data_IF_973474388453
#
_entry.id   IF_973474388453
#
_cell.length_a   1.000
_cell.length_b   1.000
_cell.length_c   1.000
_cell.angle_alpha   90.00
_cell.angle_beta   90.00
_cell.angle_gamma   90.00
#
_symmetry.space_group_name_H-M   'P 1'
#
loop_
_entity.id
_entity.type
_entity.pdbx_description
1 polymer ?
#
# COMPACT_ATOMS: atom_id res chain seq x y z
N UNK A 1 -6.40 1.45 -7.54
CA UNK A 1 -5.42 1.31 -7.10
C UNK A 1 -3.90 0.94 -7.20
N UNK A 2 -3.02 1.62 -6.50
CA UNK A 2 -1.55 1.61 -6.85
C UNK A 2 -0.30 0.27 -7.23
N UNK A 3 -0.85 -0.56 -6.10
CA UNK A 3 0.10 -1.73 -5.60
C UNK A 3 -0.76 -2.90 -6.26
N UNK A 4 -1.06 -3.29 -7.14
CA UNK A 4 -2.12 -4.19 -7.80
C UNK A 4 -0.69 -5.28 -8.43
N UNK A 5 0.77 -5.10 -8.68
CA UNK A 5 1.33 -5.89 -9.09
C UNK A 5 1.66 -6.16 -8.02
N UNK A 6 2.45 -7.51 -7.96
CA UNK A 6 3.14 -8.07 -6.77
C UNK A 6 4.42 -7.41 -6.41
N UNK A 7 5.27 -7.40 -7.59
CA UNK A 7 6.70 -7.24 -7.13
C UNK A 7 7.13 -5.45 -6.74
N UNK A 8 5.57 -4.89 -7.16
CA UNK A 8 5.85 -3.18 -7.08
C UNK A 8 5.39 -3.41 -5.32
N UNK A 9 4.41 -4.14 -5.09
CA UNK A 9 4.12 -4.38 -3.54
C UNK A 9 5.39 -4.82 -2.66
N UNK A 10 6.02 -6.35 -3.63
CA UNK A 10 6.79 -6.56 -2.60
C UNK A 10 7.95 -5.57 -2.20
N UNK A 11 8.73 -4.71 -3.65
CA UNK A 11 9.72 -2.87 -3.45
C UNK A 11 8.74 -2.42 -2.77
N UNK A 12 7.66 -2.01 -2.59
CA UNK A 12 6.86 -0.98 -1.43
C UNK A 12 7.07 -1.43 0.31
N UNK A 13 7.08 -2.63 0.35
CA UNK A 13 6.94 -3.49 1.37
C UNK A 13 8.44 -3.32 2.33
N UNK A 14 9.30 -3.38 1.49
CA UNK A 14 10.72 -3.86 1.85
C UNK A 14 11.61 -2.52 1.64
N UNK A 15 11.39 -1.34 1.05
CA UNK A 15 11.75 -0.26 0.58
C UNK A 15 11.32 1.38 0.88
N UNK A 16 10.12 0.96 1.62
CA UNK A 16 8.74 2.20 1.29
C UNK A 16 8.97 2.73 0.42
N UNK A 17 9.41 2.91 -0.98
CA UNK A 17 9.18 3.60 -2.09
C UNK A 17 8.54 3.03 -2.99
N UNK A 18 7.16 4.16 -2.88
CA UNK A 18 6.23 3.62 -3.73
C UNK A 18 6.16 4.46 -5.26
N UNK A 19 6.13 3.69 -6.15
CA UNK A 19 6.15 4.15 -7.81
C UNK A 19 4.67 3.70 -8.16
N UNK A 20 3.64 4.85 -8.95
CA UNK A 20 2.93 4.23 -10.05
C UNK A 20 2.83 3.54 -10.80
N UNK A 21 3.82 3.12 -10.77
CA UNK A 21 4.09 2.19 -12.69
C UNK A 21 5.57 1.93 -12.48
N UNK A 22 5.74 1.44 -13.01
CA UNK A 22 7.07 0.25 -13.27
C UNK A 22 8.18 1.58 -14.44
N UNK A 23 8.50 2.65 -13.43
CA UNK A 23 9.33 3.39 -14.20
C UNK A 23 10.03 2.60 -14.84
N UNK A 24 11.18 1.86 -14.48
CA UNK A 24 12.07 1.17 -15.32
C UNK A 24 11.75 0.75 -16.44
N UNK A 25 9.88 0.31 -16.47
CA UNK A 25 10.19 0.05 -17.48
C UNK A 25 10.46 1.00 -18.96
N UNK A 26 10.20 2.63 -18.81
CA UNK A 26 10.90 3.45 -19.89
C UNK A 26 12.41 3.44 -19.97
N UNK A 27 13.57 3.08 -18.96
CA UNK A 27 14.49 3.22 -19.12
C UNK A 27 14.91 1.79 -20.01
N UNK A 28 13.95 0.84 -19.92
CA UNK A 28 15.04 -0.61 -20.71
C UNK A 28 15.05 0.07 -22.26
N UNK A 29 14.57 1.25 -22.76
CA UNK A 29 14.95 1.74 -24.48
C UNK A 29 16.03 2.40 -23.96
N UNK A 30 17.04 2.34 -23.20
CA UNK A 30 18.66 3.02 -23.01
C UNK A 30 19.70 2.06 -23.57
N UNK A 31 20.76 2.09 -23.94
CA UNK A 31 21.68 1.54 -24.33
C UNK A 31 22.64 1.57 -23.48
N UNK A 32 22.71 2.51 -22.21
CA UNK A 32 23.91 2.66 -21.38
C UNK A 32 23.21 1.42 -20.27
N UNK A 33 24.22 1.79 -19.04
CA UNK A 33 24.30 0.96 -17.71
C UNK A 33 23.09 1.02 -17.02
N UNK A 34 22.16 1.75 -17.05
CA UNK A 34 20.90 2.14 -16.50
C UNK A 34 19.53 1.36 -17.37
N UNK A 35 19.81 1.43 -18.69
CA UNK A 35 18.93 0.45 -19.43
C UNK A 35 19.53 -0.91 -19.40
N UNK A 36 20.08 -1.40 -19.10
CA UNK A 36 21.00 -2.61 -18.53
C UNK A 36 20.44 -3.49 -17.24
N UNK A 37 20.56 -2.02 -16.28
CA UNK A 37 19.92 -2.49 -14.95
C UNK A 37 18.19 -2.71 -14.78
N UNK A 38 17.11 -1.68 -15.74
CA UNK A 38 16.22 -1.72 -15.80
C UNK A 38 15.76 -2.84 -16.78
N UNK A 39 16.45 -3.41 -17.92
CA UNK A 39 16.23 -4.59 -18.80
C UNK A 39 16.26 -6.07 -17.10
N UNK A 40 17.22 -5.96 -16.48
CA UNK A 40 17.28 -7.10 -15.25
C UNK A 40 16.47 -6.59 -14.24
N UNK A 41 15.91 -5.71 -14.17
CA UNK A 41 14.68 -5.22 -13.14
C UNK A 41 13.75 -5.59 -13.79
N UNK A 42 13.33 -5.41 -14.71
CA UNK A 42 12.25 -6.00 -15.36
C UNK A 42 11.89 -7.33 -15.89
N UNK A 43 12.84 -8.24 -16.34
CA UNK A 43 12.72 -9.19 -16.32
C UNK A 43 12.75 -10.19 -14.52
N UNK A 44 13.75 -9.62 -13.53
CA UNK A 44 13.21 -10.02 -12.38
C UNK A 44 11.69 -10.13 -11.72
N UNK A 45 11.39 -8.37 -11.99
CA UNK A 45 10.01 -8.69 -12.20
C UNK A 45 8.93 -9.67 -12.28
N UNK A 46 8.83 -9.97 -13.46
CA UNK A 46 8.03 -10.46 -14.74
C UNK A 46 8.10 -12.06 -13.90
N UNK A 47 9.65 -12.13 -13.45
CA UNK A 47 9.84 -13.62 -12.96
C UNK A 47 8.68 -14.02 -11.38
N UNK A 48 8.95 -12.63 -10.85
CA UNK A 48 8.95 -12.79 -9.18
C UNK A 48 7.02 -12.50 -9.57
N UNK A 49 6.36 -11.56 -10.30
CA UNK A 49 5.50 -11.80 -10.76
C UNK A 49 4.67 -13.24 -10.67
N UNK A 50 5.07 -14.09 -11.44
CA UNK A 50 5.02 -15.06 -12.08
C UNK A 50 4.78 -15.99 -11.37
N UNK A 51 6.06 -16.09 -10.55
CA UNK A 51 6.21 -17.11 -9.15
C UNK A 51 5.46 -16.89 -8.63
N UNK A 52 4.57 -15.28 -8.06
CA UNK A 52 3.75 -15.32 -7.17
C UNK A 52 2.53 -15.72 -7.46
N UNK A 53 2.26 -15.05 -8.78
CA UNK A 53 0.83 -16.21 -9.44
C UNK A 53 0.66 -17.93 -9.14
N UNK A 54 1.94 -18.68 -9.43
CA UNK A 54 1.75 -19.63 -9.60
C UNK A 54 1.85 -20.20 -7.89
N UNK A 55 2.62 -19.78 -6.76
CA UNK A 55 2.13 -19.97 -5.50
C UNK A 55 0.54 -19.62 -4.93
N UNK A 56 0.35 -19.01 -5.36
CA UNK A 56 -0.94 -18.09 -4.81
C UNK A 56 -1.89 -19.78 -5.67
N UNK A 57 -2.16 -20.13 -6.90
CA UNK A 57 -2.05 -21.29 -7.68
C UNK A 57 -2.01 -22.15 -7.27
N UNK A 58 -1.07 -22.79 -6.08
CA UNK A 58 -0.77 -24.05 -5.31
C UNK A 58 -1.03 -24.05 -4.17
N UNK A 59 -1.31 -22.70 -3.33
CA UNK A 59 -1.91 -22.71 -2.30
C UNK A 59 -3.47 -22.90 -2.65
N UNK A 60 -3.87 -22.43 -3.11
CA UNK A 60 -5.12 -22.60 -3.55
C UNK A 60 -5.88 -24.40 -3.65
N UNK A 61 -5.23 -24.32 -4.67
CA UNK A 61 -5.30 -25.99 -4.81
C UNK A 61 -5.17 -26.92 -3.25
N UNK A 62 -4.20 -26.84 -2.45
CA UNK A 62 -3.66 -27.09 -1.51
C UNK A 62 -5.01 -26.95 -0.58
N UNK A 63 -5.19 -25.86 -0.18
CA UNK A 63 -6.62 -25.36 0.38
C UNK A 63 -7.76 -26.08 -0.16
N UNK A 64 -7.91 -26.13 -1.40
CA UNK A 64 -9.11 -27.16 -2.20
C UNK A 64 -9.23 -28.61 -1.21
N UNK A 65 -8.01 -29.14 -1.49
CA UNK A 65 -7.63 -30.88 -0.75
C UNK A 65 -7.37 -31.11 0.33
N UNK A 66 -7.31 -29.82 1.15
CA UNK A 66 -7.34 -29.86 2.63
C UNK A 66 -9.21 -29.75 2.81
N UNK A 67 -9.91 -28.82 2.40
CA UNK A 67 -11.42 -29.16 2.39
C UNK A 67 -12.23 -30.45 2.26
N UNK A 68 -11.80 -30.55 0.84
CA UNK A 68 -12.03 -32.34 0.62
C UNK A 68 -11.86 -33.41 1.67
N UNK A 69 -10.64 -33.27 2.18
CA UNK A 69 -10.01 -34.06 3.02
C UNK A 69 -10.80 -34.12 4.41
N UNK A 70 -11.44 -32.81 4.68
CA UNK A 70 -12.14 -32.71 6.12
C UNK A 70 -13.67 -33.13 6.13
N UNK A 71 -14.12 -33.31 4.65
CA UNK A 71 -15.61 -33.71 4.18
C UNK A 71 -15.43 -35.28 4.20
N UNK A 72 -14.24 -35.41 3.92
CA UNK A 72 -14.40 -36.86 3.63
C UNK A 72 -13.95 -37.65 4.83
N UNK A 73 -13.51 -37.18 5.68
CA UNK A 73 -13.18 -37.61 6.86
C UNK A 73 -14.31 -37.54 7.90
N UNK A 74 -15.04 -37.00 7.81
CA UNK A 74 -16.71 -36.67 8.78
C UNK A 74 -17.31 -37.49 7.81
N UNK A 75 -16.81 -37.96 6.99
CA UNK A 75 -17.60 -39.07 6.14
C UNK A 75 -17.56 -40.45 6.07
N UNK A 76 -16.43 -40.92 6.44
CA UNK A 76 -15.30 -42.45 5.86
C UNK A 76 -14.21 -41.89 6.89
N UNK A 77 -14.08 -42.99 7.50
CA UNK A 77 -12.74 -43.09 8.27
C UNK A 77 -11.42 -43.71 7.70
N UNK A 78 -11.77 -44.09 6.29
CA UNK A 78 -10.46 -44.73 5.70
C UNK A 78 -10.59 -43.45 4.44
N UNK A 79 -9.08 -42.93 4.19
CA UNK A 79 -9.56 -41.54 3.25
C UNK A 79 -7.66 -41.69 2.44
N UNK A 80 -8.22 -41.92 1.00
CA UNK A 80 -7.19 -41.96 0.10
C UNK A 80 -7.46 -40.45 -0.87
N UNK A 81 -6.78 -39.15 -0.30
CA UNK A 81 -6.19 -38.53 -0.89
C UNK A 81 -5.89 -38.47 -2.17
N UNK A 82 -6.66 -38.63 -3.43
CA UNK A 82 -5.79 -38.88 -4.86
C UNK A 82 -5.05 -37.63 -5.03
N UNK A 83 -3.23 -37.23 -5.61
CA UNK A 83 -2.54 -36.46 -5.55
C UNK A 83 -2.20 -35.14 -4.28
N UNK A 84 -2.45 -35.48 -3.67
CA UNK A 84 -2.29 -35.02 -2.18
C UNK A 84 -0.50 -34.96 -2.37
N UNK A 85 0.47 -35.55 -2.55
CA UNK A 85 1.89 -35.80 -2.35
C UNK A 85 2.45 -34.82 -3.47
N UNK A 86 1.35 -34.77 -4.66
CA UNK A 86 2.03 -34.26 -6.25
C UNK A 86 1.76 -32.50 -5.76
N UNK A 87 0.49 -32.34 -5.20
CA UNK A 87 -0.09 -31.20 -5.14
C UNK A 87 0.79 -30.19 -3.68
N UNK A 88 0.99 -31.44 -2.67
CA UNK A 88 2.20 -30.52 -1.65
C UNK A 88 3.85 -29.97 -2.41
N UNK A 89 3.96 -31.33 -2.94
CA UNK A 89 5.37 -30.60 -3.62
C UNK A 89 5.32 -29.68 -4.38
N UNK A 90 4.54 -29.39 -5.57
CA UNK A 90 3.90 -28.23 -6.64
C UNK A 90 4.02 -26.69 -5.59
N UNK A 91 3.29 -27.05 -3.93
CA UNK A 91 3.10 -26.01 -3.49
C UNK A 91 4.72 -25.67 -2.28
N UNK A 92 4.99 -26.63 -2.36
CA UNK A 92 6.79 -26.05 -2.18
C UNK A 92 7.95 -25.61 -2.77
N UNK A 93 7.61 -26.11 -4.03
CA UNK A 93 8.60 -25.57 -5.37
C UNK A 93 8.14 -24.94 -5.77
N UNK A 94 7.17 -23.91 -5.47
CA UNK A 94 6.33 -22.49 -5.92
C UNK A 94 6.96 -21.84 -4.62
N UNK A 95 7.22 -22.41 -3.41
CA UNK A 95 7.56 -21.16 -2.48
C UNK A 95 8.69 -21.36 -2.55
N UNK A 96 9.66 -22.44 -2.51
CA UNK A 96 11.13 -22.20 -2.83
C UNK A 96 11.77 -21.21 -3.92
N UNK A 97 10.93 -21.06 -4.98
CA UNK A 97 10.85 -20.50 -6.30
C UNK A 97 10.94 -19.08 -5.72
N UNK A 98 10.01 -18.71 -4.61
CA UNK A 98 9.08 -17.41 -4.84
C UNK A 98 10.51 -16.74 -3.67
N UNK A 99 10.66 -17.56 -2.64
CA UNK A 99 11.64 -17.02 -1.90
C UNK A 99 12.99 -16.53 -2.29
N UNK A 100 13.44 -17.22 -3.42
CA UNK A 100 14.86 -16.81 -4.36
C UNK A 100 14.58 -15.87 -5.40
N UNK A 101 13.09 -15.74 -5.31
CA UNK A 101 13.26 -14.08 -6.37
C UNK A 101 12.95 -12.78 -5.60
N UNK A 102 12.50 -13.20 -4.45
CA UNK A 102 12.28 -12.11 -4.09
C UNK A 102 13.31 -10.77 -3.59
N UNK A 103 14.42 -11.60 -3.17
CA UNK A 103 15.45 -11.08 -2.85
C UNK A 103 16.11 -10.55 -3.88
N UNK A 104 16.00 -11.45 -5.25
CA UNK A 104 16.87 -10.95 -6.16
C UNK A 104 16.29 -9.99 -7.37
N UNK A 105 14.67 -9.37 -6.69
CA UNK A 105 13.90 -8.31 -6.77
C UNK A 105 14.65 -7.11 -6.66
N UNK A 106 15.09 -7.16 -4.91
CA UNK A 106 15.10 -6.11 -4.47
C UNK A 106 16.98 -5.61 -4.50
N UNK A 107 17.60 -6.74 -4.65
CA UNK A 107 18.69 -6.23 -5.26
C UNK A 107 18.86 -5.42 -6.60
N UNK A 108 18.18 -6.04 -7.64
CA UNK A 108 18.12 -5.31 -9.19
C UNK A 108 17.42 -4.15 -9.05
N UNK A 109 16.21 -4.14 -7.75
CA UNK A 109 15.44 -2.79 -7.66
C UNK A 109 16.11 -1.27 -6.94
N UNK A 110 17.65 -2.34 -6.31
CA UNK A 110 18.46 -1.05 -5.43
C UNK A 110 19.33 -0.66 -6.10
N UNK A 111 19.87 -1.59 -7.30
CA UNK A 111 20.64 -1.46 -8.32
C UNK A 111 19.99 -0.30 -9.28
N UNK A 112 18.95 -0.23 -9.45
CA UNK A 112 18.27 0.57 -10.73
C UNK A 112 18.39 2.06 -9.87
N UNK A 113 17.67 1.79 -8.95
CA UNK A 113 17.41 2.91 -7.82
C UNK A 113 18.30 3.97 -7.66
N UNK A 114 19.62 3.25 -7.57
CA UNK A 114 20.73 4.14 -7.18
C UNK A 114 21.25 4.81 -8.41
N UNK A 115 21.18 4.50 -9.24
CA UNK A 115 21.48 5.21 -10.48
C UNK A 115 20.47 5.99 -11.35
N UNK A 116 19.02 5.67 -11.14
CA UNK A 116 18.17 6.56 -10.99
C UNK A 116 17.52 7.74 -9.91
N UNK A 117 17.99 8.80 -9.73
CA UNK A 117 17.67 9.68 -9.13
C UNK A 117 16.18 9.79 -9.35
N UNK A 118 15.09 9.67 -8.77
CA UNK A 118 13.99 10.19 -8.98
C UNK A 118 13.61 11.86 -8.04
N UNK A 119 13.43 13.26 -8.73
CA UNK A 119 13.43 14.05 -8.58
C UNK A 119 12.15 14.14 -7.50
N UNK A 120 12.47 15.41 -6.61
CA UNK A 120 11.18 16.21 -5.71
C UNK A 120 9.83 16.78 -6.67
N UNK A 121 9.52 15.79 -7.28
CA UNK A 121 7.82 16.23 -8.15
C UNK A 121 6.87 16.61 -7.29
N UNK A 122 5.78 17.23 -7.89
CA UNK A 122 4.71 17.88 -7.56
C UNK A 122 3.88 16.82 -6.71
N UNK A 123 4.08 15.60 -7.05
CA UNK A 123 3.44 14.18 -6.78
C UNK A 123 4.33 13.41 -6.11
N UNK A 124 4.11 12.98 -4.39
CA UNK A 124 5.21 11.71 -3.95
C UNK A 124 4.05 11.00 -3.51
N UNK A 125 4.14 9.59 -3.73
CA UNK A 125 3.70 8.30 -2.78
C UNK A 125 3.90 7.72 -1.23
N UNK A 126 3.10 7.73 -0.70
CA UNK A 126 3.31 7.24 0.48
C UNK A 126 2.69 5.91 0.82
N UNK A 127 3.49 4.79 1.29
CA UNK A 127 2.67 3.78 2.20
C UNK A 127 2.19 4.26 4.04
N UNK A 128 0.64 4.14 3.72
CA UNK A 128 0.61 4.69 5.28
C UNK A 128 0.96 3.32 6.27
N UNK A 129 0.86 2.45 6.49
CA UNK A 129 1.75 2.21 7.35
C UNK A 129 3.25 1.24 7.02
N UNK A 130 4.48 1.92 6.98
CA UNK A 130 6.02 1.54 6.53
C UNK A 130 5.91 -0.02 6.83
N UNK A 131 6.54 -0.59 5.45
CA UNK A 131 6.58 -2.40 5.79
C UNK A 131 5.48 -2.67 5.39
N UNK A 132 3.86 -2.04 5.38
CA UNK A 132 2.97 -2.93 5.04
C UNK A 132 1.75 -2.28 4.24
N UNK A 133 1.91 -2.79 2.94
CA UNK A 133 0.93 -2.15 1.73
C UNK A 133 -0.04 -2.55 1.73
N UNK A 134 -0.44 -3.58 2.96
CA UNK A 134 -2.02 -4.10 2.79
C UNK A 134 -2.79 -2.79 3.29
N UNK A 135 -2.13 -1.58 4.17
CA UNK A 135 -3.24 -0.77 4.25
C UNK A 135 -3.60 0.61 3.75
N UNK A 136 -3.15 0.48 2.11
CA UNK A 136 -2.66 1.22 1.19
C UNK A 136 -1.64 2.78 1.10
N UNK A 137 -2.33 3.28 0.10
CA UNK A 137 -1.62 4.35 -0.01
C UNK A 137 -1.80 5.69 0.10
N UNK A 138 -1.14 6.83 0.23
CA UNK A 138 -2.07 7.71 0.59
C UNK A 138 -0.77 8.86 -1.22
N UNK A 139 -1.40 9.13 -2.13
CA UNK A 139 -0.73 9.84 -3.02
C UNK A 139 -0.46 11.52 -2.08
N UNK A 140 0.19 12.31 -2.45
CA UNK A 140 0.44 13.38 -1.96
C UNK A 140 0.64 14.42 -3.22
N UNK A 141 -0.16 15.42 -3.00
CA UNK A 141 0.37 16.41 -4.20
C UNK A 141 0.77 17.52 -3.14
N UNK A 142 1.57 18.24 -3.79
CA UNK A 142 2.16 19.56 -3.47
C UNK A 142 1.63 20.66 -3.84
N UNK A 143 1.15 21.50 -2.59
CA UNK A 143 0.34 22.78 -2.76
C UNK A 143 1.46 24.05 -2.84
N UNK A 144 1.69 24.09 -1.73
CA UNK A 144 3.20 25.06 -1.41
C UNK A 144 4.40 24.13 -0.87
N UNK A 145 5.50 24.51 -1.04
CA UNK A 145 6.60 23.83 -0.58
C UNK A 145 6.87 23.10 0.64
N UNK A 146 5.63 23.51 1.94
CA UNK A 146 5.67 22.47 2.92
C UNK A 146 4.51 22.10 3.03
N UNK A 147 3.52 22.13 1.99
CA UNK A 147 1.74 21.60 2.01
C UNK A 147 1.73 20.78 1.06
N UNK A 148 1.14 19.39 1.49
CA UNK A 148 0.79 18.34 0.67
C UNK A 148 -0.68 18.04 0.75
N UNK A 149 -1.23 18.21 -0.55
CA UNK A 149 -2.84 17.72 -0.55
C UNK A 149 -2.64 16.08 -0.16
N UNK A 150 -3.55 15.56 0.68
CA UNK A 150 -3.59 14.19 0.52
C UNK A 150 -4.49 13.70 0.08
N UNK A 151 -4.60 12.50 -0.89
CA UNK A 151 -6.02 12.00 -1.46
C UNK A 151 -5.48 10.20 -1.63
N UNK A 152 -5.96 9.94 -0.64
CA UNK A 152 -5.79 8.00 -0.31
C UNK A 152 -6.81 7.20 -1.50
N UNK A 153 -5.76 6.28 -2.07
CA UNK A 153 -6.37 5.27 -2.66
C UNK A 153 -7.17 4.20 -2.43
N UNK A 154 -8.21 3.23 -3.62
CA UNK A 154 -8.74 2.29 -3.04
C UNK A 154 -8.46 1.51 -2.13
N UNK A 155 -7.26 1.03 -1.96
CA UNK A 155 -7.26 0.17 -0.20
C UNK A 155 -6.76 0.68 0.69
N UNK A 156 -6.25 2.17 0.68
CA UNK A 156 -6.53 2.91 1.89
C UNK A 156 -7.48 3.16 2.10
N UNK A 157 -8.45 4.04 1.23
CA UNK A 157 -9.93 3.81 1.79
C UNK A 157 -10.56 3.16 2.39
N UNK A 158 -10.91 2.00 1.92
CA UNK A 158 -11.29 0.48 2.40
C UNK A 158 -10.55 0.06 3.06
N UNK A 159 -9.25 -0.01 3.82
CA UNK A 159 -8.50 -0.02 5.12
C UNK A 159 -9.03 0.62 6.35
N UNK A 160 -9.45 1.74 6.05
CA UNK A 160 -9.72 3.25 7.02
C UNK A 160 -11.06 3.09 7.19
N UNK A 161 -12.32 2.11 6.20
CA UNK A 161 -13.38 2.29 6.30
C UNK A 161 -14.02 3.82 5.89
N UNK A 162 -13.71 4.63 4.69
CA UNK A 162 -14.16 5.86 4.63
C UNK A 162 -14.93 5.42 2.90
N UNK A 163 -15.62 6.52 2.52
CA UNK A 163 -16.38 6.13 1.34
C UNK A 163 -15.94 6.53 0.39
N UNK A 164 -14.72 7.38 0.62
CA UNK A 164 -13.87 7.90 -0.79
C UNK A 164 -12.42 7.86 -0.71
N UNK A 165 -12.18 6.67 -2.26
CA UNK A 165 -11.28 6.92 -2.33
C UNK A 165 -10.45 7.83 -3.70
N UNK A 166 -9.71 8.02 -4.18
CA UNK A 166 -8.91 9.46 -5.03
C UNK A 166 -9.49 10.99 -4.44
N UNK A 167 -10.02 11.08 -3.43
CA UNK A 167 -10.50 12.52 -3.31
C UNK A 167 -9.44 13.34 -2.08
N UNK A 168 -9.72 14.81 -2.07
CA UNK A 168 -8.69 15.36 -1.51
C UNK A 168 -9.51 15.03 -0.20
N UNK A 169 -8.66 14.44 0.82
CA UNK A 169 -9.38 14.54 2.34
C UNK A 169 -9.15 15.69 3.00
N UNK A 170 -7.67 15.98 2.79
CA UNK A 170 -7.36 17.45 3.65
C UNK A 170 -5.72 17.59 3.00
N UNK A 171 -5.34 18.30 3.84
CA UNK A 171 -3.38 18.78 3.32
C UNK A 171 -2.76 18.50 5.02
N UNK A 172 -1.46 18.08 4.93
CA UNK A 172 -0.61 18.66 5.88
C UNK A 172 0.80 19.05 5.47
N UNK A 173 0.73 20.42 6.55
CA UNK A 173 1.61 21.07 6.50
C UNK A 173 2.99 20.81 7.24
N UNK A 174 4.20 21.44 6.54
CA UNK A 174 5.12 21.32 7.91
C UNK A 174 5.39 22.51 8.79
N UNK A 175 5.94 22.25 10.19
CA UNK A 175 5.54 23.10 10.94
C UNK A 175 7.22 22.85 11.87
N UNK A 176 7.30 23.96 12.64
CA UNK A 176 8.05 24.02 13.79
C UNK A 176 7.89 22.58 15.09
N UNK A 177 6.68 22.45 14.93
CA UNK A 177 6.24 21.28 15.52
C UNK A 177 6.04 20.09 14.93
N UNK A 178 6.39 19.88 13.84
CA UNK A 178 7.12 18.30 13.25
C UNK A 178 5.30 18.65 12.38
N UNK A 179 4.41 17.62 11.34
CA UNK A 179 3.50 17.37 10.41
C UNK A 179 2.36 17.85 11.27
N UNK A 180 1.62 18.75 10.19
CA UNK A 180 -0.27 19.29 10.73
C UNK A 180 -0.82 19.40 9.88
N UNK A 181 -1.59 18.17 10.13
CA UNK A 181 -2.66 17.73 9.34
C UNK A 181 -4.19 18.60 9.26
N UNK A 182 -4.38 19.05 8.22
CA UNK A 182 -5.61 19.92 8.32
C UNK A 182 -6.75 19.14 7.48
N UNK A 183 -8.27 18.69 8.07
CA UNK A 183 -9.00 17.50 7.24
C UNK A 183 -9.60 18.68 6.34
N UNK A 184 -10.61 18.65 5.43
CA UNK A 184 -11.45 19.48 4.94
C UNK A 184 -12.81 19.08 4.79
N UNK A 185 -14.04 19.69 5.39
CA UNK A 185 -15.49 18.95 5.09
C UNK A 185 -16.34 19.03 4.06
N UNK A 186 -15.84 20.11 3.02
CA UNK A 186 -16.45 20.36 1.39
C UNK A 186 -15.92 20.37 0.44
N UNK A 187 -16.09 20.59 -0.08
CA UNK A 187 -15.87 19.63 -1.97
C UNK A 187 -15.02 20.10 -3.20
N UNK A 188 -14.84 19.12 -3.80
CA UNK A 188 -13.80 19.22 -5.18
C UNK A 188 -12.96 20.16 -5.88
N UNK A 189 -13.49 21.13 -5.77
CA UNK A 189 -12.90 21.77 -7.01
C UNK A 189 -12.56 23.12 -6.21
N UNK A 190 -11.40 23.66 -5.84
CA UNK A 190 -10.56 25.29 -5.30
C UNK A 190 -10.85 25.39 -3.97
N UNK A 191 -9.48 25.66 -3.34
CA UNK A 191 -9.45 26.52 -2.36
C UNK A 191 -9.97 27.66 -2.30
N UNK A 192 -10.14 28.40 -0.89
CA UNK A 192 -10.42 27.28 0.23
C UNK A 192 -11.53 26.88 0.61
N UNK A 193 -11.60 25.65 1.05
CA UNK A 193 -12.40 24.97 1.92
C UNK A 193 -13.31 25.24 2.90
N UNK A 194 -14.55 25.68 2.56
CA UNK A 194 -15.49 26.38 3.59
C UNK A 194 -15.56 26.01 5.12
N UNK A 195 -14.86 24.39 5.49
CA UNK A 195 -15.01 24.31 6.53
C UNK A 195 -13.49 23.23 6.67
N UNK A 196 -12.78 23.88 7.41
CA UNK A 196 -11.06 22.93 7.74
C UNK A 196 -10.84 22.80 9.23
N UNK A 197 -9.98 21.73 9.37
CA UNK A 197 -10.20 21.64 10.87
C UNK A 197 -9.03 21.20 11.12
N UNK A 198 -8.12 21.88 11.95
CA UNK A 198 -6.60 20.79 12.47
C UNK A 198 -6.83 20.40 13.13
N UNK A 199 -6.16 18.90 12.95
CA UNK A 199 -5.72 17.84 13.83
C UNK A 199 -4.36 18.00 14.61
N UNK A 200 -4.00 17.13 15.57
CA UNK A 200 -2.50 17.44 16.34
C UNK A 200 -1.77 17.18 15.40
N UNK A 201 -0.48 17.88 16.14
CA UNK A 201 0.74 17.88 15.41
C UNK A 201 1.41 16.45 15.28
N UNK A 202 1.65 15.50 14.31
CA UNK A 202 2.43 14.27 14.49
C UNK A 202 4.20 14.56 14.26
N UNK A 203 4.67 13.42 14.80
CA UNK A 203 6.68 13.57 14.32
C UNK A 203 6.72 13.17 12.74
N UNK A 204 5.93 12.74 11.96
CA UNK A 204 6.01 11.98 10.62
C UNK A 204 5.02 12.19 9.91
N UNK A 205 5.01 12.25 8.35
CA UNK A 205 4.39 12.74 7.44
C UNK A 205 2.90 11.21 7.53
N UNK A 206 3.66 9.91 7.43
CA UNK A 206 2.51 9.27 7.63
C UNK A 206 1.68 8.98 8.64
N UNK A 207 2.18 9.25 9.92
CA UNK A 207 0.82 9.29 10.72
C UNK A 207 0.14 10.40 10.61
N UNK A 208 0.54 11.38 10.21
CA UNK A 208 -0.15 12.83 9.79
C UNK A 208 -1.13 12.59 8.73
N UNK A 209 -0.71 11.56 7.95
CA UNK A 209 -2.03 11.17 6.51
C UNK A 209 -2.52 10.25 7.64
N UNK A 210 -2.29 8.84 8.74
CA UNK A 210 -3.48 8.37 9.06
C UNK A 210 -4.02 9.20 10.15
N UNK A 211 -3.84 10.30 10.69
CA UNK A 211 -5.06 11.08 11.58
C UNK A 211 -5.65 11.37 10.84
N UNK A 212 -5.41 12.37 9.37
CA UNK A 212 -6.61 12.50 8.81
C UNK A 212 -7.83 11.32 7.82
N UNK A 213 -7.18 10.22 7.76
CA UNK A 213 -8.05 9.04 7.55
C UNK A 213 -8.78 8.48 8.92
N UNK A 214 -8.33 8.64 9.92
CA UNK A 214 -8.98 8.51 11.10
C UNK A 214 -10.15 9.34 11.40
N UNK A 215 -9.92 10.45 11.26
CA UNK A 215 -10.70 11.66 11.57
C UNK A 215 -12.26 11.66 10.52
N UNK A 216 -11.60 11.11 9.00
CA UNK A 216 -12.78 10.47 7.94
C UNK A 216 -13.36 9.83 8.08
N UNK A 217 -13.00 8.43 9.13
CA UNK A 217 -13.56 7.44 9.54
C UNK A 217 -14.57 7.98 10.94
N UNK A 218 -13.78 8.44 12.04
CA UNK A 218 -14.53 9.06 12.66
C UNK A 218 -15.78 10.05 11.94
N UNK A 219 -15.75 10.76 11.30
CA UNK A 219 -16.64 11.45 10.71
C UNK A 219 -17.86 10.91 10.44
N UNK A 220 -17.69 9.89 9.14
CA UNK A 220 -18.62 8.71 8.94
C UNK A 220 -19.32 7.97 9.61
N UNK A 221 -18.81 7.77 11.06
CA UNK A 221 -19.43 6.86 11.83
C UNK A 221 -21.09 7.48 12.46
N UNK A 222 -21.55 6.45 12.79
CA UNK A 222 -23.17 7.29 13.44
C UNK A 222 -22.98 7.90 14.12
N UNK A 223 -21.58 7.72 15.26
CA UNK A 223 -21.65 8.39 16.45
C UNK A 223 -21.68 10.14 15.96
N UNK A 224 -21.00 10.20 14.84
CA UNK A 224 -20.21 11.77 14.79
C UNK A 224 -20.90 12.49 13.25
N UNK A 225 -22.45 11.93 13.00
CA UNK A 225 -22.87 12.58 11.95
C UNK A 225 -23.79 14.19 12.12
N UNK A 226 -23.19 14.50 13.71
CA UNK A 226 -23.68 16.14 13.69
C UNK A 226 -22.78 16.66 15.21
N UNK A 227 -21.19 15.95 15.28
CA UNK A 227 -19.92 16.76 16.05
C UNK A 227 -19.48 17.55 15.11
N UNK A 228 -18.35 18.64 16.21
CA UNK A 228 -16.99 19.32 15.54
C UNK A 228 -16.00 18.69 16.54
N UNK A 229 -14.64 18.72 15.53
CA UNK A 229 -13.42 18.45 16.27
C UNK A 229 -13.59 18.86 17.39
N UNK A 230 -13.84 20.04 17.97
CA UNK A 230 -13.34 20.68 19.52
C UNK A 230 -14.33 19.96 20.46
N UNK A 231 -15.38 19.26 19.91
CA UNK A 231 -16.22 18.03 20.88
C UNK A 231 -15.54 16.72 21.04
N UNK A 232 -14.72 16.31 20.12
CA UNK A 232 -14.11 15.21 20.29
C UNK A 232 -13.75 14.81 21.90
N UNK A 233 -13.54 14.03 22.19
CA UNK A 233 -13.34 13.36 23.60
C UNK A 233 -11.55 13.28 23.60
N UNK A 234 -11.63 12.55 25.00
CA UNK A 234 -9.74 13.17 24.72
C UNK A 234 -9.37 11.52 24.11
N UNK A 235 -9.79 10.40 24.27
CA UNK A 235 -9.84 9.46 23.58
C UNK A 235 -10.25 8.97 21.91
N UNK A 236 -11.04 9.64 21.71
CA UNK A 236 -11.25 10.19 20.06
C UNK A 236 -9.99 10.63 19.66
N UNK A 237 -9.57 11.88 20.72
CA UNK A 237 -7.96 12.49 20.19
C UNK A 237 -7.02 12.10 19.95
N UNK A 238 -6.95 10.93 20.97
CA UNK A 238 -5.69 10.12 21.52
C UNK A 238 -5.90 8.87 19.77
N UNK A 239 -6.93 8.43 19.65
CA UNK A 239 -7.08 7.67 18.60
C UNK A 239 -6.83 8.30 17.57
N UNK A 240 -6.72 9.84 17.23
CA UNK A 240 -6.57 10.34 15.85
C UNK A 240 -4.56 10.32 15.85
N UNK A 241 -4.17 10.35 16.88
CA UNK A 241 -2.44 10.23 16.99
C UNK A 241 -1.65 9.00 17.02
N UNK A 242 -2.28 7.87 17.74
CA UNK A 242 -1.80 6.53 17.68
C UNK A 242 -1.54 5.87 16.31
#
# INVERSE_FOLDING_TARGET
>A
MFLTDPALRRIAADTNDVLPEHLWRHDTATLDALGDLARVLHKTAREFTASTTALDQALARTGALAEQARHGLAARADLHLAGYHQTLTDALVARERHLVLGPALLVAYRAWRNHRPISDDDQRHLLLYPGDPSHGVATLRRREPRTWLVVPDSEASSAFDIPYSDRVIGEVSESALGWTPTAYIASLHQPPPTMAYPLPACDDLAPACRSLLRWWHLRHSDTWRNRTPNQLDPAELAHLTT
#
